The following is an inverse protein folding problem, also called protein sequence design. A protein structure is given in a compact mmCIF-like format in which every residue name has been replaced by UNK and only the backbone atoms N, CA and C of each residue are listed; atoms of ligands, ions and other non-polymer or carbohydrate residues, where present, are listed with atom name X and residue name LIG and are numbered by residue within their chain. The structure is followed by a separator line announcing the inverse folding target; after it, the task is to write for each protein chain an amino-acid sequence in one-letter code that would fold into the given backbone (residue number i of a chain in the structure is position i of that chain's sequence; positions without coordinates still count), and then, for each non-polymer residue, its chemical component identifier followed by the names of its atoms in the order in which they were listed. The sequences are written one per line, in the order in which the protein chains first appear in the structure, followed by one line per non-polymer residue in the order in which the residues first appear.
data_IF_243521747838
#
_entry.id   IF_243521747838
#
_cell.length_a   1.000
_cell.length_b   1.000
_cell.length_c   1.000
_cell.angle_alpha   90.00
_cell.angle_beta   90.00
_cell.angle_gamma   90.00
#
_symmetry.space_group_name_H-M   'P 1'
#
loop_
_entity.id
_entity.type
_entity.pdbx_description
1 polymer ?
#
# COMPACT_ATOMS: atom_id res chain seq x y z
N UNK A 1 -16.85 -32.89 -25.75
CA UNK A 1 -15.83 -32.99 -25.01
C UNK A 1 -16.03 -33.46 -23.39
N UNK A 2 -15.76 -35.10 -22.97
CA UNK A 2 -15.85 -35.36 -21.34
C UNK A 2 -15.68 -34.16 -20.80
N UNK A 3 -16.75 -34.40 -19.49
CA UNK A 3 -16.68 -33.58 -18.70
C UNK A 3 -14.95 -33.94 -17.73
N UNK A 4 -14.78 -34.93 -17.91
CA UNK A 4 -13.62 -35.35 -17.52
C UNK A 4 -12.54 -34.83 -17.91
N UNK A 5 -12.37 -35.07 -18.81
CA UNK A 5 -11.51 -34.00 -19.64
C UNK A 5 -11.29 -32.31 -19.70
N UNK A 6 -12.37 -32.11 -19.49
CA UNK A 6 -12.90 -30.53 -18.74
C UNK A 6 -12.54 -30.44 -17.55
N UNK A 7 -12.65 -31.06 -16.31
CA UNK A 7 -12.49 -30.46 -15.32
C UNK A 7 -11.05 -30.94 -15.09
N UNK A 8 -9.88 -32.14 -15.96
CA UNK A 8 -8.76 -32.46 -15.85
C UNK A 8 -7.65 -30.74 -16.29
N UNK A 9 -8.50 -30.36 -17.07
CA UNK A 9 -7.58 -29.11 -17.74
C UNK A 9 -7.66 -27.58 -17.18
N UNK A 10 -9.27 -27.58 -16.83
CA UNK A 10 -9.18 -26.51 -16.04
C UNK A 10 -8.95 -25.82 -14.77
N UNK A 11 -8.27 -26.55 -13.80
CA UNK A 11 -6.61 -25.86 -12.94
C UNK A 11 -6.03 -25.15 -14.43
N UNK A 12 -5.57 -25.35 -15.06
CA UNK A 12 -4.32 -25.03 -16.15
C UNK A 12 -5.35 -23.64 -16.86
N UNK A 13 -6.30 -24.18 -17.40
CA UNK A 13 -6.76 -23.23 -18.08
C UNK A 13 -7.20 -21.14 -17.29
N UNK A 14 -7.31 -21.74 -15.60
CA UNK A 14 -7.67 -20.64 -14.39
C UNK A 14 -6.48 -20.18 -14.58
N UNK A 15 -5.03 -20.98 -14.12
CA UNK A 15 -4.09 -20.24 -13.96
C UNK A 15 -3.47 -19.92 -15.12
N UNK A 16 -4.05 -20.49 -16.24
CA UNK A 16 -3.50 -18.98 -17.62
C UNK A 16 -3.68 -18.05 -17.84
N UNK A 17 -5.57 -17.53 -17.32
CA UNK A 17 -5.51 -16.48 -17.65
C UNK A 17 -5.87 -16.00 -16.02
N UNK A 18 -5.30 -15.99 -15.14
CA UNK A 18 -5.13 -15.43 -13.84
C UNK A 18 -4.04 -15.29 -12.80
N UNK A 19 -3.02 -15.96 -13.27
CA UNK A 19 -1.65 -15.98 -12.72
C UNK A 19 -0.76 -14.46 -13.53
N UNK A 20 -0.94 -13.24 -12.89
CA UNK A 20 0.20 -12.02 -13.37
C UNK A 20 1.16 -12.17 -12.24
N UNK A 21 1.55 -12.88 -11.54
CA UNK A 21 2.61 -12.60 -10.44
C UNK A 21 3.00 -14.14 -10.76
N UNK A 22 4.53 -14.58 -10.40
CA UNK A 22 5.12 -15.65 -10.67
C UNK A 22 5.15 -16.07 -8.99
N UNK A 23 6.05 -14.93 -8.19
CA UNK A 23 6.33 -14.50 -7.06
C UNK A 23 5.27 -14.55 -6.15
N UNK A 24 5.63 -15.32 -4.58
CA UNK A 24 4.64 -14.77 -3.17
C UNK A 24 5.67 -13.09 -2.98
N UNK A 25 4.13 -12.50 -2.50
CA UNK A 25 4.43 -11.40 -1.75
C UNK A 25 5.52 -11.12 -0.81
N UNK A 26 6.22 -11.76 -0.06
CA UNK A 26 7.50 -12.08 0.49
C UNK A 26 8.62 -11.32 -0.37
N UNK A 27 8.61 -12.34 -1.53
CA UNK A 27 9.92 -12.23 -2.51
C UNK A 27 9.53 -10.76 -3.53
N UNK A 28 8.42 -10.34 -3.68
CA UNK A 28 8.09 -9.47 -4.61
C UNK A 28 8.43 -8.22 -3.87
N UNK A 29 8.08 -8.06 -2.66
CA UNK A 29 8.51 -7.14 -1.68
C UNK A 29 10.06 -7.21 -1.23
N UNK A 30 10.91 -8.28 -1.30
CA UNK A 30 12.14 -8.03 -1.26
C UNK A 30 12.75 -7.79 -2.54
N UNK A 31 12.41 -8.13 -3.92
CA UNK A 31 13.37 -7.27 -4.86
C UNK A 31 12.50 -6.04 -4.84
N UNK A 32 12.34 -4.83 -4.27
CA UNK A 32 11.95 -3.64 -4.20
C UNK A 32 10.70 -3.03 -4.79
N UNK A 33 9.69 -4.25 -4.73
CA UNK A 33 8.43 -3.81 -5.49
C UNK A 33 7.60 -3.01 -3.74
N UNK A 34 7.08 -1.86 -4.59
CA UNK A 34 6.35 -0.80 -3.16
C UNK A 34 5.01 -0.63 -3.71
N UNK A 35 4.86 -1.03 -4.97
CA UNK A 35 3.48 -0.42 -5.57
C UNK A 35 2.72 -1.80 -5.72
N UNK A 36 1.16 -1.66 -5.67
CA UNK A 36 0.79 -2.67 -5.76
C UNK A 36 -0.73 -2.08 -5.68
N UNK A 37 -1.14 -2.63 -7.46
CA UNK A 37 -2.74 -2.54 -7.14
C UNK A 37 -3.57 -3.94 -6.95
N UNK A 38 -4.51 -2.99 -6.19
CA UNK A 38 -5.64 -4.23 -5.41
C UNK A 38 -7.17 -3.57 -5.90
N UNK A 39 -7.74 -5.31 -5.86
CA UNK A 39 -9.39 -5.04 -6.34
C UNK A 39 -9.85 -6.19 -5.75
N UNK A 40 -9.97 -5.54 -4.31
CA UNK A 40 -10.82 -6.25 -3.42
C UNK A 40 -12.54 -6.38 -3.91
N UNK A 41 -12.79 -7.88 -3.35
CA UNK A 41 -13.75 -8.08 -3.30
C UNK A 41 -14.13 -9.27 -2.69
N UNK A 42 -15.70 -9.77 -2.36
CA UNK A 42 -16.07 -11.01 -2.07
C UNK A 42 -16.13 -12.02 -2.83
N UNK A 43 -16.51 -13.40 -2.73
CA UNK A 43 -16.52 -14.66 -4.07
C UNK A 43 -17.56 -14.10 -4.80
N UNK A 44 -17.53 -14.33 -5.64
CA UNK A 44 -18.51 -14.33 -6.43
C UNK A 44 -19.58 -15.62 -5.85
N UNK A 45 -21.14 -14.65 -5.83
CA UNK A 45 -22.42 -15.41 -5.39
C UNK A 45 -22.55 -16.98 -6.36
N UNK A 46 -22.25 -16.78 -7.14
CA UNK A 46 -22.60 -18.50 -7.82
C UNK A 46 -21.77 -19.11 -7.18
N UNK A 47 -20.58 -18.89 -6.23
CA UNK A 47 -19.36 -19.89 -6.03
C UNK A 47 -19.50 -20.10 -4.60
N UNK A 48 -20.55 -18.73 -3.73
CA UNK A 48 -20.68 -18.99 -2.44
C UNK A 48 -20.87 -20.47 -2.16
N UNK A 49 -21.79 -20.82 -2.83
CA UNK A 49 -22.26 -22.48 -1.52
C UNK A 49 -21.66 -23.07 -2.27
N UNK A 50 -20.58 -23.27 -3.03
CA UNK A 50 -20.21 -24.27 -3.29
C UNK A 50 -18.01 -23.99 -2.99
N UNK A 51 -18.01 -22.49 -2.07
CA UNK A 51 -16.72 -22.50 -1.68
C UNK A 51 -16.51 -23.62 -0.96
N UNK A 52 -14.97 -23.86 -1.19
CA UNK A 52 -14.48 -24.91 -0.26
C UNK A 52 -13.17 -23.54 0.74
N UNK A 53 -13.54 -22.19 0.47
CA UNK A 53 -12.33 -21.06 0.83
C UNK A 53 -13.70 -20.04 1.77
N UNK A 54 -13.61 -19.20 3.32
CA UNK A 54 -14.23 -18.36 3.56
C UNK A 54 -14.49 -17.45 2.55
N UNK A 55 -15.61 -16.97 3.06
CA UNK A 55 -16.44 -15.47 2.27
C UNK A 55 -15.46 -14.62 2.92
N UNK A 56 -14.56 -14.05 2.61
CA UNK A 56 -14.12 -12.33 3.12
C UNK A 56 -13.25 -11.67 1.34
N UNK A 57 -12.41 -10.49 1.61
CA UNK A 57 -12.10 -9.92 0.81
C UNK A 57 -10.94 -10.83 0.41
N UNK A 58 -11.15 -10.68 -0.93
CA UNK A 58 -9.64 -11.55 -1.92
C UNK A 58 -8.94 -10.22 -2.79
N UNK A 59 -8.16 -10.36 -3.30
CA UNK A 59 -7.41 -9.67 -4.77
C UNK A 59 -7.92 -10.98 -5.96
N UNK A 60 -9.23 -9.84 -6.47
CA UNK A 60 -9.67 -10.20 -7.66
C UNK A 60 -8.86 -10.18 -9.13
N UNK A 61 -8.79 -11.18 -9.73
CA UNK A 61 -8.98 -11.39 -10.94
C UNK A 61 -10.20 -11.50 -11.85
N UNK A 62 -10.88 -11.15 -12.93
CA UNK A 62 -12.26 -11.08 -12.89
C UNK A 62 -12.99 -11.92 -11.95
N UNK A 63 -13.73 -13.33 -11.47
CA UNK A 63 -14.61 -13.85 -10.82
C UNK A 63 -13.33 -14.65 -9.90
N UNK A 64 -12.32 -14.54 -9.81
CA UNK A 64 -11.30 -15.68 -9.53
C UNK A 64 -10.21 -14.47 -8.45
N UNK A 65 -10.46 -15.41 -7.08
CA UNK A 65 -9.84 -15.07 -6.10
C UNK A 65 -8.58 -15.50 -6.25
N UNK A 66 -7.73 -14.16 -5.73
CA UNK A 66 -6.74 -14.63 -5.17
C UNK A 66 -6.18 -14.38 -3.55
N UNK A 67 -5.31 -13.64 -3.13
CA UNK A 67 -4.40 -13.73 -1.91
C UNK A 67 -5.32 -12.86 -0.98
N UNK A 68 -5.96 -13.60 0.09
CA UNK A 68 -7.30 -12.59 0.91
C UNK A 68 -6.12 -11.14 1.38
N UNK A 69 -7.29 -10.39 1.80
CA UNK A 69 -6.79 -8.96 1.52
C UNK A 69 -5.78 -8.81 3.32
N UNK A 70 -6.58 -9.33 4.43
CA UNK A 70 -6.43 -9.45 5.93
C UNK A 70 -4.78 -10.39 5.73
N UNK A 71 -4.16 -11.27 4.82
CA UNK A 71 -3.07 -11.53 4.84
C UNK A 71 -2.09 -10.84 3.74
N UNK A 72 -2.94 -10.55 2.70
CA UNK A 72 -1.57 -9.22 2.25
C UNK A 72 -0.95 -7.92 3.01
N UNK A 73 -1.90 -7.99 3.75
CA UNK A 73 -1.98 -6.35 4.60
C UNK A 73 -0.98 -6.80 6.08
N UNK A 74 -1.20 -8.22 6.77
CA UNK A 74 -0.26 -8.80 7.33
C UNK A 74 1.06 -8.57 6.84
N UNK A 75 1.23 -8.91 5.97
CA UNK A 75 2.64 -9.22 5.10
C UNK A 75 3.10 -7.82 4.78
N UNK A 76 2.20 -7.00 4.46
CA UNK A 76 2.97 -5.27 4.62
C UNK A 76 3.09 -5.19 5.05
N UNK A 77 2.66 -5.17 6.68
CA UNK A 77 2.72 -4.63 7.96
C UNK A 77 4.22 -5.55 8.75
N UNK A 78 4.01 -6.65 8.73
CA UNK A 78 5.54 -7.28 8.78
C UNK A 78 6.72 -6.63 8.19
N UNK A 79 6.69 -6.61 6.77
CA UNK A 79 8.09 -6.09 6.50
C UNK A 79 8.09 -4.94 5.99
N UNK A 80 6.89 -3.99 6.64
CA UNK A 80 7.04 -1.99 7.27
C UNK A 80 7.96 -2.09 8.46
N UNK A 81 7.19 -3.45 9.94
CA UNK A 81 7.75 -3.22 10.67
C UNK A 81 9.51 -3.56 10.88
N UNK A 82 9.73 -4.76 9.29
CA UNK A 82 11.33 -4.60 9.62
C UNK A 82 12.14 -3.97 8.57
N UNK A 83 11.71 -3.61 7.84
CA UNK A 83 12.12 -1.78 7.16
C UNK A 83 11.65 -0.69 7.28
N UNK A 84 11.77 0.47 8.49
CA UNK A 84 11.19 1.01 8.82
C UNK A 84 11.54 2.62 8.09
N UNK A 85 11.99 2.43 6.74
CA UNK A 85 12.47 3.36 6.02
C UNK A 85 11.44 3.05 4.67
N UNK A 86 11.07 1.93 4.62
CA UNK A 86 9.95 1.81 3.41
C UNK A 86 8.76 2.42 3.29
N UNK A 87 8.47 2.49 2.25
CA UNK A 87 6.25 2.91 1.69
C UNK A 87 6.04 1.58 1.48
N UNK A 88 4.80 1.55 1.65
CA UNK A 88 3.98 0.44 0.55
C UNK A 88 2.95 1.48 0.13
N UNK A 89 2.63 1.67 -1.06
CA UNK A 89 1.36 2.11 -1.53
C UNK A 89 0.41 1.19 -2.38
N UNK A 90 -1.03 1.08 -2.12
CA UNK A 90 -1.74 0.10 -2.53
C UNK A 90 -2.87 1.47 -3.51
N UNK A 91 -3.05 0.91 -4.43
CA UNK A 91 -4.10 1.65 -5.46
C UNK A 91 -5.27 0.56 -5.11
N UNK A 92 -6.11 1.02 -4.39
CA UNK A 92 -7.53 0.33 -4.69
C UNK A 92 -8.28 0.57 -6.01
N UNK A 93 -8.94 -0.70 -6.95
CA UNK A 93 -9.21 -0.06 -7.80
C UNK A 93 -10.66 -1.49 -8.00
N UNK A 94 -10.88 -0.78 -9.12
CA UNK A 94 -12.71 -2.19 -9.24
C UNK A 94 -12.81 -2.40 -10.69
N UNK A 95 -12.33 -2.26 -11.14
CA UNK A 95 -12.32 -3.00 -12.88
C UNK A 95 -11.74 -3.81 -13.18
N UNK A 96 -12.76 -4.64 -13.74
CA UNK A 96 -12.52 -6.34 -14.13
C UNK A 96 -13.01 -7.20 -12.77
N UNK A 97 -13.19 -6.89 -11.60
CA UNK A 97 -14.25 -7.50 -10.84
C UNK A 97 -15.83 -7.63 -11.54
N UNK A 98 -16.62 -8.78 -11.29
CA UNK A 98 -17.66 -9.08 -11.90
C UNK A 98 -18.63 -7.89 -10.77
N UNK A 99 -20.04 -7.80 -10.73
CA UNK A 99 -21.12 -7.01 -10.00
C UNK A 99 -21.50 -7.63 -9.17
N UNK A 100 -21.46 -9.52 -9.38
CA UNK A 100 -22.00 -10.43 -8.67
C UNK A 100 -20.51 -10.63 -7.62
N UNK A 101 -19.19 -10.09 -7.78
CA UNK A 101 -18.24 -10.07 -6.53
C UNK A 101 -18.56 -8.57 -5.61
N UNK A 102 -18.77 -8.90 -4.42
CA UNK A 102 -19.61 -7.83 -3.27
C UNK A 102 -18.51 -7.45 -3.17
N UNK A 103 -18.41 -5.39 -3.33
CA UNK A 103 -17.37 -4.80 -3.30
C UNK A 103 -17.73 -4.43 -1.81
N UNK A 104 -16.71 -4.07 -1.02
CA UNK A 104 -16.06 -3.31 0.29
C UNK A 104 -17.21 -2.23 0.20
N UNK A 105 -17.52 -1.81 1.52
CA UNK A 105 -17.57 -0.29 1.76
C UNK A 105 -16.48 0.04 2.37
N UNK A 106 -16.61 1.23 2.66
CA UNK A 106 -15.57 2.09 3.36
C UNK A 106 -15.41 1.47 4.63
N UNK A 107 -16.65 1.18 5.60
CA UNK A 107 -16.19 0.50 7.11
C UNK A 107 -15.51 -0.76 6.85
N UNK A 108 -16.04 -1.37 5.90
CA UNK A 108 -14.88 -2.98 6.00
C UNK A 108 -13.87 -3.24 5.77
N UNK A 109 -13.55 -2.09 4.67
CA UNK A 109 -12.15 -2.04 4.39
C UNK A 109 -11.38 -1.03 5.54
N UNK A 110 -11.94 0.03 5.92
CA UNK A 110 -11.11 0.35 7.22
C UNK A 110 -11.23 -0.87 8.57
N UNK A 111 -12.07 -1.52 8.57
CA UNK A 111 -12.20 -2.58 9.48
C UNK A 111 -10.76 -3.65 9.07
N UNK A 112 -10.13 -3.68 8.01
CA UNK A 112 -8.90 -4.87 7.86
C UNK A 112 -7.93 -4.24 8.02
N UNK A 113 -7.69 -2.90 7.63
CA UNK A 113 -6.46 -2.52 7.72
C UNK A 113 -6.61 -1.74 9.53
N UNK A 114 -7.29 -1.17 10.16
CA UNK A 114 -7.40 -1.35 11.28
C UNK A 114 -6.89 -2.38 12.32
N UNK A 115 -7.54 -4.19 11.90
CA UNK A 115 -7.06 -5.41 12.04
C UNK A 115 -5.57 -5.69 12.03
N UNK A 116 -5.16 -5.35 10.93
CA UNK A 116 -3.56 -5.54 10.10
C UNK A 116 -2.48 -4.73 11.45
N UNK A 117 -3.02 -3.11 11.59
CA UNK A 117 -2.37 -2.02 12.21
C UNK A 117 -2.46 -2.82 13.30
N UNK A 118 -2.92 -3.37 14.64
CA UNK A 118 -3.11 -3.79 15.90
C UNK A 118 -1.83 -4.43 15.81
N UNK A 119 -1.04 -5.31 15.26
CA UNK A 119 0.55 -5.50 15.24
C UNK A 119 1.67 -4.71 15.46
N UNK A 120 1.42 -3.56 14.85
CA UNK A 120 2.76 -2.35 15.00
C UNK A 120 2.85 -1.62 15.97
N UNK A 121 1.80 -1.53 16.80
CA UNK A 121 1.74 -0.26 18.46
C UNK A 121 1.93 0.46 17.91
N UNK A 122 1.40 1.00 16.79
CA UNK A 122 1.06 2.59 16.30
C UNK A 122 2.30 3.23 15.56
N UNK A 123 3.35 1.98 15.49
CA UNK A 123 4.90 2.54 14.43
C UNK A 123 4.46 2.78 13.08
N UNK A 124 3.49 1.88 12.26
CA UNK A 124 3.09 1.80 11.35
C UNK A 124 2.20 3.37 11.10
N UNK A 125 1.79 4.17 10.23
CA UNK A 125 0.76 5.24 9.72
C UNK A 125 0.31 4.65 8.63
N UNK A 126 -1.21 4.66 8.46
CA UNK A 126 -1.79 4.71 6.76
C UNK A 126 -2.22 5.82 7.15
N UNK A 127 -2.43 6.70 5.27
CA UNK A 127 -2.69 7.67 4.83
C UNK A 127 -3.19 7.46 3.59
N UNK A 128 -4.27 8.37 3.45
CA UNK A 128 -4.71 8.71 2.10
C UNK A 128 -3.74 9.43 1.26
N UNK A 129 -4.02 9.40 -0.24
CA UNK A 129 -3.63 10.01 -1.30
C UNK A 129 -3.85 11.78 -0.39
N UNK A 130 -4.76 11.76 -0.34
CA UNK A 130 -5.42 13.46 0.29
C UNK A 130 -4.55 13.96 1.23
N UNK A 131 -4.15 12.81 2.27
CA UNK A 131 -3.33 13.25 3.62
C UNK A 131 -1.62 13.55 3.23
N UNK A 132 -1.51 12.42 1.91
CA UNK A 132 0.04 12.72 1.61
C UNK A 132 0.20 13.80 0.92
N UNK A 133 -0.98 14.24 -0.21
CA UNK A 133 -1.17 15.70 -0.74
C UNK A 133 -1.08 16.62 -0.23
N UNK A 134 -2.18 17.14 1.62
CA UNK A 134 -1.87 18.00 2.52
C UNK A 134 -0.34 17.66 3.19
N UNK A 135 0.27 16.24 3.52
CA UNK A 135 1.55 16.37 4.11
C UNK A 135 2.80 17.32 3.33
N UNK A 136 2.72 16.98 1.98
CA UNK A 136 3.63 17.13 0.66
C UNK A 136 3.50 18.86 0.86
N UNK A 137 1.91 19.35 0.70
CA UNK A 137 1.57 20.80 0.73
C UNK A 137 2.39 21.78 1.80
N UNK A 138 2.64 21.14 3.01
CA UNK A 138 2.85 21.59 4.25
C UNK A 138 4.51 20.99 4.58
N UNK A 139 5.25 19.92 3.95
CA UNK A 139 6.50 19.77 4.27
C UNK A 139 7.79 20.38 2.80
N UNK A 140 6.79 20.90 1.83
CA UNK A 140 7.51 20.79 1.06
C UNK A 140 8.24 22.27 0.84
N UNK A 141 9.18 22.08 1.24
CA UNK A 141 9.93 23.60 0.97
C UNK A 141 11.31 23.21 -0.53
N UNK A 142 10.93 22.71 -1.21
CA UNK A 142 11.43 21.77 -2.19
C UNK A 142 10.64 23.00 -3.45
N UNK A 143 11.69 24.05 -4.00
CA UNK A 143 11.11 24.96 -4.93
C UNK A 143 12.13 24.48 -6.24
N UNK A 144 11.60 23.97 -7.20
CA UNK A 144 12.42 23.79 -8.88
C UNK A 144 12.90 24.77 -8.76
N UNK A 145 13.22 26.22 -8.41
CA UNK A 145 14.20 27.15 -9.16
C UNK A 145 15.21 27.24 -8.01
N UNK A 146 15.00 26.70 -6.96
CA UNK A 146 16.20 26.24 -5.76
C UNK A 146 16.76 24.70 -5.92
N UNK A 147 16.01 24.25 -6.46
CA UNK A 147 17.06 23.02 -6.52
C UNK A 147 17.62 21.58 -7.86
N UNK A 148 17.00 22.80 -8.71
CA UNK A 148 17.65 22.05 -10.32
C UNK A 148 18.20 23.55 -11.24
N UNK A 149 19.38 23.99 -10.67
CA UNK A 149 19.89 25.49 -11.27
C UNK A 149 21.46 24.85 -11.74
N UNK A 150 22.05 26.01 -12.90
CA UNK A 150 23.18 25.99 -13.40
C UNK A 150 24.19 26.65 -12.46
N UNK A 151 23.72 27.43 -11.72
CA UNK A 151 24.76 28.01 -11.17
C UNK A 151 23.89 28.74 -9.32
N UNK A 152 24.74 28.54 -8.59
CA UNK A 152 24.16 29.10 -6.94
C UNK A 152 22.66 30.33 -6.96
N UNK A 153 22.52 30.80 -7.54
CA UNK A 153 22.28 32.00 -7.78
C UNK A 153 20.64 32.27 -7.26
N UNK A 154 19.93 31.10 -7.79
CA UNK A 154 18.32 31.03 -7.40
C UNK A 154 18.16 30.27 -6.27
N UNK A 155 19.37 29.28 -5.44
CA UNK A 155 19.86 29.08 -4.59
C UNK A 155 19.47 30.17 -3.52
N UNK A 156 20.09 30.76 -3.45
CA UNK A 156 20.25 32.25 -2.70
C UNK A 156 19.19 33.12 -2.60
N UNK A 157 18.80 32.92 -3.57
CA UNK A 157 17.53 34.13 -3.87
C UNK A 157 16.72 33.48 -3.31
N UNK A 158 16.15 32.21 -3.14
CA UNK A 158 15.02 31.95 -2.50
C UNK A 158 15.55 31.31 -0.97
N UNK A 159 16.96 31.28 -0.65
CA UNK A 159 17.05 31.27 0.79
C UNK A 159 16.93 33.09 1.52
N UNK A 160 17.29 33.88 1.08
CA UNK A 160 17.04 35.09 0.85
C UNK A 160 15.46 35.90 1.28
N UNK A 161 13.73 35.12 0.15
CA UNK A 161 13.29 34.86 0.62
C UNK A 161 12.71 34.33 1.45
N UNK A 162 13.21 33.18 1.90
CA UNK A 162 12.52 32.55 3.37
C UNK A 162 12.61 32.92 4.48
N UNK A 163 14.22 33.67 4.70
CA UNK A 163 15.06 34.06 5.35
C UNK A 163 14.06 35.39 6.06
N UNK A 164 13.49 36.27 4.89
CA UNK A 164 12.63 37.52 4.94
C UNK A 164 11.53 37.06 5.40
N UNK A 165 10.92 36.06 5.64
CA UNK A 165 9.26 36.15 6.39
C UNK A 165 9.62 35.58 7.68
N UNK A 166 9.57 36.41 9.14
CA UNK A 166 9.64 36.30 10.13
C UNK A 166 8.40 35.46 10.40
N UNK A 167 8.18 34.29 10.87
CA UNK A 167 7.02 33.83 11.30
C UNK A 167 7.13 32.44 10.66
N UNK A 168 8.24 31.54 10.39
CA UNK A 168 7.96 30.05 10.17
C UNK A 168 8.45 29.95 12.05
N UNK A 169 8.15 29.51 12.73
CA UNK A 169 8.27 28.88 13.97
C UNK A 169 8.79 27.69 13.74
N UNK A 170 10.07 27.23 13.06
CA UNK A 170 10.26 26.02 12.75
C UNK A 170 9.95 24.99 14.28
N UNK A 171 8.88 24.65 14.26
CA UNK A 171 8.32 23.05 15.35
C UNK A 171 9.19 22.18 14.39
N UNK A 172 10.36 21.88 14.97
CA UNK A 172 11.03 20.59 14.97
C UNK A 172 9.82 19.53 15.49
N UNK A 173 9.55 18.89 14.24
CA UNK A 173 8.48 17.85 14.65
C UNK A 173 9.64 16.74 14.72
N UNK A 174 9.76 16.25 16.12
CA UNK A 174 10.15 15.38 16.50
C UNK A 174 9.50 13.69 16.27
N UNK A 175 8.95 13.16 14.94
CA UNK A 175 8.38 11.57 15.22
C UNK A 175 8.94 11.08 15.94
N UNK A 176 7.46 10.71 16.65
CA UNK A 176 8.02 9.92 17.97
C UNK A 176 8.08 8.03 17.57
N UNK A 177 8.91 8.02 16.39
CA UNK A 177 9.55 6.56 16.97
C UNK A 177 10.93 6.72 17.52
N UNK A 178 10.85 6.25 18.73
CA UNK A 178 11.79 6.18 19.82
C UNK A 178 13.50 6.23 18.79
N UNK A 179 13.97 7.56 18.65
CA UNK A 179 14.85 7.98 18.63
C UNK A 179 15.72 7.31 20.34
N UNK A 180 16.57 6.32 20.36
CA UNK A 180 17.31 5.74 21.34
C UNK A 180 18.85 6.82 21.71
N UNK A 181 18.53 7.72 21.74
CA UNK A 181 20.04 8.40 22.01
C UNK A 181 20.61 8.30 22.78
N UNK A 182 21.47 6.88 22.71
CA UNK A 182 22.38 6.75 23.48
C UNK A 182 23.33 7.33 23.38
N UNK A 183 23.56 8.66 24.55
CA UNK A 183 24.76 9.00 24.47
C UNK A 183 25.85 8.23 24.80
N UNK A 184 26.85 7.86 24.49
CA UNK A 184 28.16 7.60 25.17
C UNK A 184 28.86 8.46 25.16
N UNK A 185 28.94 9.10 26.48
CA UNK A 185 30.08 9.36 27.65
C UNK A 185 31.36 8.47 27.29
N UNK A 186 32.41 9.55 26.43
CA UNK A 186 33.69 8.96 27.04
C UNK A 186 34.71 10.54 26.12
#
# INVERSE_FOLDING_TARGET
MSDAILFGIAPNIIRSIAITQKDFLPTILAIGARYFEFRPAHLHKAVLPIAQIPDRLYFMHDPIPGIAVDHFLYDCIAFLMAHPLEIIVVLIRWDGAPAECARPNDEELAGYIKTALQSSNDTIITESLDDMTKLISQLSSYDDASNATLNGDSIIAAFDRKSSTAAEDGKALCYHGQCVQQVLDV
#
